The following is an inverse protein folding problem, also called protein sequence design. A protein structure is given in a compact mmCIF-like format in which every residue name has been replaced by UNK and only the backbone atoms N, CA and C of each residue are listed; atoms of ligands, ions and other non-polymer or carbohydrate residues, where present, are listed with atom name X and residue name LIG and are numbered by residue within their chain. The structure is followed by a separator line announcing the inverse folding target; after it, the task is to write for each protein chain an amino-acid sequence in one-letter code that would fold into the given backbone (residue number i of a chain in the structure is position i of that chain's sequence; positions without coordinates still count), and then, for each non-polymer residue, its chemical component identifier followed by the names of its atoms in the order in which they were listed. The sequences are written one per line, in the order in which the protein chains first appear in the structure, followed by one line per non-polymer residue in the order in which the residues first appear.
data_IF_118268180985
#
_entry.id   IF_118268180985
#
_cell.length_a   1.000
_cell.length_b   1.000
_cell.length_c   1.000
_cell.angle_alpha   90.00
_cell.angle_beta   90.00
_cell.angle_gamma   90.00
#
_symmetry.space_group_name_H-M   'P 1'
#
loop_
_entity.id
_entity.type
_entity.pdbx_description
1 polymer ?
2 non-polymer ?
3 water ?
#
# COMPACT_ATOMS: atom_id res chain seq x y z
N UNK A 2 -7.84 7.50 -3.81
CA UNK A 2 -6.92 7.15 -5.01
C UNK A 2 -5.99 8.23 -5.62
N UNK A 3 -5.64 9.31 -4.91
CA UNK A 3 -4.83 10.32 -5.59
C UNK A 3 -3.33 10.09 -5.65
N UNK A 4 -2.58 10.98 -4.99
CA UNK A 4 -1.13 10.90 -4.99
C UNK A 4 -0.57 9.99 -3.88
N UNK A 5 -1.43 9.20 -3.24
CA UNK A 5 -0.96 8.36 -2.15
C UNK A 5 -1.41 6.91 -2.19
N UNK A 6 -1.78 6.40 -3.35
CA UNK A 6 -2.28 5.03 -3.42
C UNK A 6 -1.59 4.21 -4.45
N UNK A 7 -1.17 3.02 -4.02
CA UNK A 7 -0.55 2.05 -4.91
C UNK A 7 -1.60 0.97 -5.16
N UNK A 8 -1.81 0.63 -6.44
CA UNK A 8 -2.76 -0.42 -6.81
C UNK A 8 -1.98 -1.67 -7.23
N UNK A 9 -2.62 -2.83 -7.05
CA UNK A 9 -1.99 -4.09 -7.37
C UNK A 9 -2.88 -5.03 -8.21
N UNK A 10 -2.22 -5.99 -8.84
CA UNK A 10 -2.90 -7.01 -9.62
C UNK A 10 -3.35 -8.15 -8.70
N UNK A 11 -4.29 -8.94 -9.18
CA UNK A 11 -4.80 -10.08 -8.43
C UNK A 11 -3.67 -10.90 -7.83
N UNK A 12 -3.72 -11.10 -6.52
CA UNK A 12 -2.73 -11.87 -5.81
C UNK A 12 -1.30 -11.43 -5.87
N UNK A 13 -1.05 -10.20 -6.32
CA UNK A 13 0.32 -9.73 -6.40
C UNK A 13 0.55 -8.59 -5.40
N UNK A 14 1.80 -8.45 -4.97
CA UNK A 14 2.16 -7.37 -4.07
C UNK A 14 3.46 -6.72 -4.52
N UNK A 15 3.70 -6.78 -5.83
CA UNK A 15 4.89 -6.17 -6.39
C UNK A 15 4.51 -4.74 -6.77
N UNK A 16 5.44 -3.80 -6.68
CA UNK A 16 5.13 -2.42 -7.07
C UNK A 16 5.41 -2.19 -8.57
N UNK A 17 4.38 -1.86 -9.34
CA UNK A 17 4.57 -1.66 -10.79
C UNK A 17 5.30 -0.37 -11.08
N UNK A 18 6.01 -0.35 -12.20
CA UNK A 18 6.75 0.84 -12.65
C UNK A 18 5.96 2.15 -12.58
N UNK A 19 4.68 2.03 -12.94
CA UNK A 19 3.75 3.13 -12.96
C UNK A 19 3.69 3.95 -11.67
N UNK A 20 3.92 3.31 -10.54
CA UNK A 20 3.85 4.00 -9.25
C UNK A 20 5.17 4.50 -8.66
N UNK A 21 6.28 4.18 -9.31
CA UNK A 21 7.60 4.53 -8.79
C UNK A 21 7.76 6.02 -8.55
N UNK A 22 7.29 6.80 -9.51
CA UNK A 22 7.39 8.24 -9.43
C UNK A 22 6.60 8.84 -8.26
N UNK A 23 5.34 8.44 -8.11
CA UNK A 23 4.54 8.92 -6.99
C UNK A 23 5.26 8.52 -5.69
N UNK A 24 5.78 7.28 -5.62
CA UNK A 24 6.47 6.81 -4.41
C UNK A 24 7.77 7.55 -4.15
N UNK A 25 8.45 7.95 -5.24
CA UNK A 25 9.71 8.72 -5.11
C UNK A 25 9.41 10.11 -4.48
N UNK A 26 8.25 10.65 -4.80
CA UNK A 26 7.88 11.93 -4.28
C UNK A 26 7.73 11.81 -2.74
N UNK A 27 7.14 10.71 -2.27
CA UNK A 27 6.97 10.49 -0.84
C UNK A 27 8.35 10.22 -0.22
N UNK A 28 9.22 9.46 -0.88
CA UNK A 28 10.53 9.20 -0.29
C UNK A 28 11.31 10.52 -0.09
N UNK A 29 11.26 11.37 -1.12
CA UNK A 29 11.95 12.65 -1.08
C UNK A 29 11.40 13.48 0.11
N UNK A 30 10.08 13.54 0.24
CA UNK A 30 9.46 14.28 1.33
C UNK A 30 9.92 13.78 2.73
N UNK A 31 9.87 12.45 2.94
CA UNK A 31 10.25 11.84 4.22
C UNK A 31 11.74 11.97 4.50
N UNK A 32 12.56 11.83 3.47
CA UNK A 32 13.99 11.95 3.64
C UNK A 32 14.36 13.39 4.06
N UNK A 33 13.73 14.37 3.43
CA UNK A 33 14.06 15.77 3.72
C UNK A 33 13.39 16.29 5.01
N UNK A 34 12.62 15.42 5.67
CA UNK A 34 11.88 15.79 6.88
C UNK A 34 11.93 14.58 7.78
N UNK A 35 13.10 14.32 8.38
CA UNK A 35 13.32 13.16 9.27
C UNK A 35 12.37 12.97 10.45
N UNK A 36 11.65 14.03 10.82
CA UNK A 36 10.72 13.90 11.93
C UNK A 36 9.30 13.46 11.48
N UNK A 37 9.07 13.38 10.15
CA UNK A 37 7.75 12.95 9.66
C UNK A 37 7.57 11.45 9.70
N UNK A 38 6.34 11.01 9.92
CA UNK A 38 6.03 9.58 9.97
C UNK A 38 4.85 9.26 9.03
N UNK A 39 4.87 8.09 8.40
CA UNK A 39 3.79 7.77 7.50
C UNK A 39 3.38 6.36 7.85
N UNK A 40 2.13 6.05 7.61
CA UNK A 40 1.61 4.70 7.85
C UNK A 40 1.14 4.18 6.51
N UNK A 41 1.53 2.96 6.17
CA UNK A 41 1.08 2.37 4.92
C UNK A 41 0.00 1.36 5.33
N UNK A 42 -1.18 1.53 4.78
CA UNK A 42 -2.31 0.67 5.10
C UNK A 42 -2.55 -0.25 3.87
N UNK A 43 -2.34 -1.55 4.05
CA UNK A 43 -2.53 -2.52 2.97
C UNK A 43 -3.91 -3.17 2.96
N UNK A 44 -4.42 -3.46 1.75
CA UNK A 44 -5.76 -4.03 1.59
C UNK A 44 -5.78 -5.10 0.50
N UNK A 45 -6.94 -5.73 0.34
CA UNK A 45 -7.08 -6.79 -0.66
C UNK A 45 -8.57 -6.82 -1.05
N UNK A 46 -8.91 -7.33 -2.24
CA UNK A 46 -10.32 -7.43 -2.63
C UNK A 46 -10.93 -8.67 -1.92
N UNK A 47 -12.26 -8.86 -1.99
CA UNK A 47 -12.87 -9.92 -1.16
C UNK A 47 -12.64 -11.40 -1.44
N UNK A 48 -11.97 -11.74 -2.54
CA UNK A 48 -11.69 -13.15 -2.90
C UNK A 48 -10.70 -13.86 -1.97
N UNK A 49 -11.12 -15.01 -1.44
CA UNK A 49 -10.25 -15.78 -0.56
C UNK A 49 -10.52 -15.57 0.92
N UNK A 50 -9.98 -16.46 1.76
CA UNK A 50 -10.16 -16.40 3.21
C UNK A 50 -9.66 -15.07 3.77
N UNK A 51 -10.21 -14.68 4.92
CA UNK A 51 -9.86 -13.44 5.61
C UNK A 51 -8.38 -13.41 5.92
N UNK A 52 -7.85 -14.54 6.40
CA UNK A 52 -6.44 -14.68 6.77
C UNK A 52 -5.49 -14.55 5.58
N UNK A 53 -5.88 -15.16 4.46
CA UNK A 53 -5.07 -15.04 3.27
C UNK A 53 -4.99 -13.52 2.94
N UNK A 54 -6.12 -12.84 3.00
CA UNK A 54 -6.13 -11.41 2.67
C UNK A 54 -5.39 -10.53 3.65
N UNK A 55 -5.45 -10.88 4.93
CA UNK A 55 -4.68 -10.11 5.92
C UNK A 55 -3.21 -10.20 5.53
N UNK A 56 -2.77 -11.41 5.20
CA UNK A 56 -1.38 -11.62 4.80
C UNK A 56 -1.00 -10.88 3.49
N UNK A 57 -1.89 -10.94 2.51
CA UNK A 57 -1.63 -10.28 1.22
C UNK A 57 -1.61 -8.75 1.46
N UNK A 58 -2.52 -8.24 2.31
CA UNK A 58 -2.51 -6.82 2.60
C UNK A 58 -1.22 -6.40 3.29
N UNK A 59 -0.65 -7.29 4.11
CA UNK A 59 0.60 -6.96 4.80
C UNK A 59 1.80 -6.91 3.84
N UNK A 60 1.83 -7.82 2.87
CA UNK A 60 2.91 -7.88 1.90
C UNK A 60 2.83 -6.64 1.02
N UNK A 61 1.61 -6.18 0.74
CA UNK A 61 1.45 -4.99 -0.09
C UNK A 61 1.95 -3.75 0.66
N UNK A 62 1.55 -3.61 1.93
CA UNK A 62 1.99 -2.49 2.74
C UNK A 62 3.52 -2.58 2.93
N UNK A 63 4.01 -3.81 3.14
CA UNK A 63 5.45 -4.07 3.30
C UNK A 63 6.22 -3.68 2.03
N UNK A 64 5.68 -4.02 0.87
CA UNK A 64 6.33 -3.69 -0.41
C UNK A 64 6.58 -2.18 -0.49
N UNK A 65 5.58 -1.40 -0.12
CA UNK A 65 5.71 0.04 -0.16
C UNK A 65 6.77 0.47 0.84
N UNK A 66 6.69 -0.05 2.06
CA UNK A 66 7.70 0.26 3.06
C UNK A 66 9.13 -0.03 2.55
N UNK A 67 9.31 -1.19 1.90
CA UNK A 67 10.65 -1.57 1.42
C UNK A 67 11.12 -0.67 0.26
N UNK A 68 10.17 -0.31 -0.62
CA UNK A 68 10.47 0.59 -1.72
C UNK A 68 10.98 1.93 -1.14
N UNK A 69 10.27 2.49 -0.18
CA UNK A 69 10.68 3.75 0.44
C UNK A 69 12.04 3.58 1.15
N UNK A 70 12.23 2.45 1.84
CA UNK A 70 13.52 2.24 2.52
C UNK A 70 14.64 2.13 1.47
N UNK A 71 14.31 1.60 0.29
CA UNK A 71 15.27 1.50 -0.80
C UNK A 71 15.61 2.88 -1.37
N UNK A 72 14.85 3.88 -0.95
CA UNK A 72 15.11 5.23 -1.40
C UNK A 72 15.67 6.09 -0.25
N UNK A 73 16.20 5.41 0.77
CA UNK A 73 16.79 6.09 1.92
C UNK A 73 15.89 6.58 3.06
N UNK A 74 14.58 6.35 3.02
CA UNK A 74 13.71 6.74 4.14
C UNK A 74 14.04 5.81 5.31
N UNK A 75 14.18 6.36 6.51
CA UNK A 75 14.46 5.52 7.66
C UNK A 75 13.29 4.55 8.04
N UNK A 76 13.61 3.32 8.45
CA UNK A 76 12.59 2.36 8.80
C UNK A 76 11.74 2.87 9.96
N UNK A 77 12.30 3.78 10.76
CA UNK A 77 11.57 4.35 11.89
C UNK A 77 10.44 5.30 11.49
N UNK A 78 10.51 5.85 10.28
CA UNK A 78 9.49 6.79 9.84
C UNK A 78 8.34 6.05 9.18
N UNK A 79 8.43 4.74 9.08
CA UNK A 79 7.37 4.01 8.38
C UNK A 79 6.75 2.89 9.19
N UNK A 80 5.42 2.86 9.26
CA UNK A 80 4.82 1.74 9.95
C UNK A 80 3.78 1.15 9.01
N UNK A 81 3.46 -0.13 9.17
CA UNK A 81 2.46 -0.69 8.27
C UNK A 81 1.35 -1.39 9.02
N UNK A 82 0.17 -1.41 8.40
CA UNK A 82 -0.96 -2.08 9.00
C UNK A 82 -1.72 -2.75 7.85
N UNK A 83 -2.21 -3.96 8.10
CA UNK A 83 -2.98 -4.68 7.10
C UNK A 83 -4.44 -4.76 7.54
N UNK A 84 -5.35 -4.35 6.66
CA UNK A 84 -6.78 -4.45 6.93
C UNK A 84 -7.41 -5.61 6.16
N UNK A 85 -6.57 -6.44 5.52
CA UNK A 85 -7.09 -7.55 4.74
C UNK A 85 -8.20 -7.12 3.79
N UNK A 86 -9.27 -7.89 3.72
CA UNK A 86 -10.37 -7.46 2.87
C UNK A 86 -11.44 -6.82 3.76
N UNK A 87 -11.05 -6.43 4.98
CA UNK A 87 -11.99 -5.86 5.95
C UNK A 87 -12.38 -4.37 5.80
N UNK A 88 -11.62 -3.61 5.02
CA UNK A 88 -11.91 -2.19 4.84
C UNK A 88 -11.89 -1.83 3.37
N UNK A 89 -12.87 -2.34 2.62
CA UNK A 89 -12.81 -1.98 1.20
C UNK A 89 -13.05 -0.49 0.92
N UNK A 90 -12.50 -0.02 -0.21
CA UNK A 90 -12.70 1.37 -0.65
C UNK A 90 -14.00 1.42 -1.48
N UNK A 91 -14.40 0.27 -2.05
CA UNK A 91 -15.62 0.18 -2.85
C UNK A 91 -16.35 -1.16 -2.67
N UNK A 92 -17.62 -1.08 -2.28
CA UNK A 92 -18.46 -2.27 -2.11
C UNK A 92 -18.76 -2.78 -3.50
N UNK A 93 -19.14 -4.05 -3.61
CA UNK A 93 -19.42 -4.58 -4.94
C UNK A 93 -18.74 -5.91 -5.20
N UNK A 94 -19.35 -6.70 -6.06
CA UNK A 94 -18.82 -8.01 -6.35
C UNK A 94 -18.37 -8.17 -7.79
N UNK A 95 -17.61 -7.20 -8.29
CA UNK A 95 -17.11 -7.25 -9.67
C UNK A 95 -15.71 -6.67 -9.71
N UNK A 96 -15.05 -6.82 -10.86
CA UNK A 96 -13.67 -6.35 -11.04
C UNK A 96 -13.49 -4.84 -10.93
N UNK A 97 -14.54 -4.08 -11.24
CA UNK A 97 -14.46 -2.64 -11.13
C UNK A 97 -14.17 -2.33 -9.66
N UNK A 98 -14.99 -2.84 -8.74
CA UNK A 98 -14.76 -2.62 -7.32
C UNK A 98 -13.43 -3.24 -6.85
N UNK A 99 -13.21 -4.53 -7.14
CA UNK A 99 -12.01 -5.25 -6.72
C UNK A 99 -10.70 -4.58 -7.08
N UNK A 100 -10.59 -4.11 -8.32
CA UNK A 100 -9.35 -3.50 -8.73
C UNK A 100 -9.10 -2.23 -7.90
N UNK A 101 -10.17 -1.57 -7.45
CA UNK A 101 -10.02 -0.36 -6.64
C UNK A 101 -9.70 -0.70 -5.20
N UNK A 102 -9.90 -1.96 -4.83
CA UNK A 102 -9.60 -2.36 -3.47
C UNK A 102 -8.22 -3.01 -3.26
N UNK A 103 -7.61 -3.57 -4.31
CA UNK A 103 -6.29 -4.17 -4.16
C UNK A 103 -5.34 -2.97 -4.11
N UNK A 104 -5.00 -2.52 -2.90
CA UNK A 104 -4.24 -1.28 -2.82
C UNK A 104 -3.49 -1.11 -1.50
N UNK A 105 -2.57 -0.15 -1.47
CA UNK A 105 -1.81 0.20 -0.26
C UNK A 105 -1.88 1.74 -0.22
N UNK A 106 -2.22 2.32 0.92
CA UNK A 106 -2.42 3.77 0.96
C UNK A 106 -1.41 4.37 1.92
N UNK A 107 -0.72 5.44 1.49
CA UNK A 107 0.21 6.10 2.38
C UNK A 107 -0.65 7.13 3.14
N UNK A 108 -0.67 7.02 4.47
CA UNK A 108 -1.49 7.86 5.32
C UNK A 108 -0.60 8.64 6.30
N UNK A 109 -0.82 9.94 6.37
CA UNK A 109 -0.05 10.78 7.28
C UNK A 109 -0.98 11.18 8.43
X LIG B 1 -6.50 -10.06 -3.77
X LIG B 1 -6.06 -11.03 -2.74
X LIG B 1 -7.66 -10.79 -4.37
X LIG B 1 -6.88 -8.77 -3.14
X LIG B 1 -5.43 -9.78 -4.79
X LIG C 1 -7.70 1.80 -10.96
X LIG C 1 -8.45 1.14 -12.06
X LIG C 1 -6.27 1.93 -11.32
X LIG C 1 -8.28 3.15 -10.73
X LIG C 1 -7.81 0.99 -9.73
#
# INVERSE_FOLDING_TARGET
LQQNNIVYFDLDKYDIRSDFAQMLDAHANFLRSNPSYKVTVEGHADERGTPEYNISLGERRANAVKMYLQGKGVSADQISIVSYGKEKPAVLGHDEAAYSKNRRAVLVY
SO4 S O1 O2 O3 O4
SO4 S O1 O2 O3 O4
#
